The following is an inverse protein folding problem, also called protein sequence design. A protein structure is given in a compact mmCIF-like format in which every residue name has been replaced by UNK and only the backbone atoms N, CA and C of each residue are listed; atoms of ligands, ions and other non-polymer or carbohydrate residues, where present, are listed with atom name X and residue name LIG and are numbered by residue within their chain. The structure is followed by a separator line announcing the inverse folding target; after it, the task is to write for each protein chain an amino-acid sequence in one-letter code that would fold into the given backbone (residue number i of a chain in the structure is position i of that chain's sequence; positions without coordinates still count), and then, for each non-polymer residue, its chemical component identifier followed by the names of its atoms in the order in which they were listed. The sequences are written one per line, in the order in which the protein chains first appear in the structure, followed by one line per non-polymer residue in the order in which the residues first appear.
data_IF_825110456404
#
_entry.id   IF_825110456404
#
_cell.length_a   1.000
_cell.length_b   1.000
_cell.length_c   1.000
_cell.angle_alpha   90.00
_cell.angle_beta   90.00
_cell.angle_gamma   90.00
#
_symmetry.space_group_name_H-M   'P 1'
#
loop_
_entity.id
_entity.type
_entity.pdbx_description
1 polymer ?
#
# COMPACT_ATOMS: atom_id res chain seq x y z
N UNK A 1 -1.03 3.11 13.98
CA UNK A 1 -1.12 3.44 12.52
C UNK A 1 -0.19 4.67 12.30
N UNK A 2 0.39 4.38 11.04
CA UNK A 2 1.64 5.10 10.60
C UNK A 2 1.08 5.68 9.05
N UNK A 3 1.07 7.11 9.12
CA UNK A 3 0.75 7.82 7.68
C UNK A 3 2.28 7.63 6.84
N UNK A 4 1.19 7.26 5.79
CA UNK A 4 2.72 7.03 4.59
C UNK A 4 2.37 7.88 3.22
N UNK A 5 2.77 8.87 2.92
CA UNK A 5 2.61 9.39 1.58
C UNK A 5 3.66 8.61 0.52
N UNK A 6 3.34 8.54 -0.77
CA UNK A 6 3.95 8.31 -1.77
C UNK A 6 3.42 8.74 -3.03
N UNK A 7 4.68 8.63 -3.50
CA UNK A 7 4.53 9.59 -4.89
C UNK A 7 4.99 8.36 -6.25
N UNK A 8 4.42 8.80 -7.05
CA UNK A 8 4.23 7.63 -8.28
C UNK A 8 4.62 8.37 -9.42
N UNK A 9 6.09 7.94 -10.33
CA UNK A 9 6.15 9.00 -11.46
C UNK A 9 6.32 7.87 -12.69
N UNK A 10 6.35 8.14 -14.06
CA UNK A 10 6.66 7.17 -14.87
C UNK A 10 8.23 7.60 -15.03
N UNK A 11 9.04 8.27 -14.66
CA UNK A 11 10.28 7.74 -14.38
C UNK A 11 11.18 8.38 -13.31
N UNK A 12 12.19 8.32 -13.34
CA UNK A 12 12.72 8.35 -11.91
C UNK A 12 12.98 10.18 -11.46
N UNK A 13 12.61 9.99 -10.11
CA UNK A 13 12.71 11.52 -9.96
C UNK A 13 14.06 11.82 -9.89
N UNK A 14 14.45 13.18 -9.87
CA UNK A 14 15.98 13.89 -9.75
C UNK A 14 15.78 15.55 -8.88
N UNK A 15 16.42 15.67 -8.20
CA UNK A 15 17.40 16.62 -7.95
C UNK A 15 16.97 17.52 -9.26
N UNK A 16 16.61 19.16 -9.00
CA UNK A 16 16.43 19.74 -10.26
C UNK A 16 16.45 21.37 -10.12
N UNK A 17 16.89 22.74 -10.46
CA UNK A 17 17.33 23.72 -10.01
C UNK A 17 15.68 23.95 -10.38
N UNK A 18 15.04 24.81 -9.44
CA UNK A 18 13.61 25.67 -9.62
C UNK A 18 13.60 27.14 -9.41
N UNK A 19 12.89 27.39 -10.14
CA UNK A 19 12.73 29.22 -9.93
C UNK A 19 11.05 29.45 -9.83
N UNK A 20 11.14 30.37 -8.81
CA UNK A 20 9.45 30.62 -8.59
C UNK A 20 9.80 32.02 -7.82
N UNK A 21 9.02 33.16 -8.24
CA UNK A 21 8.48 34.32 -7.50
C UNK A 21 8.09 34.55 -6.58
N UNK A 22 7.34 33.35 -6.00
CA UNK A 22 6.62 33.45 -4.52
C UNK A 22 8.27 32.92 -3.52
N UNK A 23 8.82 32.75 -3.46
CA UNK A 23 9.75 31.73 -3.19
C UNK A 23 11.00 31.95 -2.74
N UNK A 24 11.47 32.51 -1.91
CA UNK A 24 13.23 33.07 -1.78
C UNK A 24 13.77 33.94 -2.67
N UNK A 25 12.48 35.41 -2.82
CA UNK A 25 12.42 36.52 -3.60
C UNK A 25 12.92 36.16 -5.36
N UNK A 26 12.50 35.15 -5.78
CA UNK A 26 12.44 34.33 -7.30
C UNK A 26 13.97 34.14 -7.58
N UNK A 27 14.81 34.09 -6.28
CA UNK A 27 16.16 33.76 -6.69
C UNK A 27 16.28 31.98 -6.71
N UNK A 28 16.82 31.25 -7.79
CA UNK A 28 16.71 29.88 -8.14
C UNK A 28 17.04 29.02 -7.06
N UNK A 29 16.62 28.00 -6.55
CA UNK A 29 16.94 26.82 -5.17
C UNK A 29 16.85 25.24 -5.63
N UNK A 30 17.61 24.78 -5.11
CA UNK A 30 17.76 23.18 -5.44
C UNK A 30 16.71 22.71 -4.67
N UNK A 31 16.21 21.74 -5.61
CA UNK A 31 14.88 21.12 -4.49
C UNK A 31 14.47 19.74 -5.07
N UNK A 32 14.30 18.25 -4.92
CA UNK A 32 14.17 17.34 -5.36
C UNK A 32 13.97 16.10 -4.17
N UNK A 33 13.73 14.79 -4.48
CA UNK A 33 14.45 13.95 -3.90
C UNK A 33 15.62 13.77 -2.67
N UNK A 34 15.34 13.22 -1.84
CA UNK A 34 17.15 13.35 -0.83
C UNK A 34 16.64 11.89 0.13
N UNK A 35 17.91 11.19 -0.32
CA UNK A 35 18.25 10.21 1.11
C UNK A 35 18.73 10.38 1.82
N UNK A 36 18.43 10.30 3.62
CA UNK A 36 19.02 10.99 4.64
C UNK A 36 20.33 10.65 5.17
N UNK A 37 20.99 11.91 5.12
CA UNK A 37 21.98 11.68 5.36
C UNK A 37 22.28 12.78 6.30
N UNK A 38 21.65 12.76 7.27
CA UNK A 38 22.04 14.03 8.70
C UNK A 38 21.55 15.79 8.36
N UNK A 39 21.15 16.21 8.90
CA UNK A 39 21.28 17.92 9.06
C UNK A 39 20.42 19.20 8.21
N UNK A 40 20.33 18.49 7.35
CA UNK A 40 19.90 19.83 6.10
C UNK A 40 18.59 19.05 5.44
N UNK A 41 17.43 18.72 6.02
CA UNK A 41 16.15 18.85 5.49
C UNK A 41 14.94 19.67 5.39
N UNK A 42 16.09 20.99 5.34
CA UNK A 42 14.60 22.05 4.62
C UNK A 42 15.45 22.47 3.48
N UNK A 43 15.43 21.55 2.91
CA UNK A 43 15.89 21.59 1.05
C UNK A 43 15.48 20.65 0.19
N UNK A 44 14.57 19.90 0.30
CA UNK A 44 14.31 18.47 -0.02
C UNK A 44 13.16 17.78 -0.14
N UNK A 45 12.52 16.70 -0.51
CA UNK A 45 11.41 15.91 -0.27
C UNK A 45 12.14 14.58 0.18
N UNK A 46 12.04 14.15 1.28
CA UNK A 46 12.84 13.50 2.48
C UNK A 46 11.85 11.95 1.60
N UNK A 47 12.67 11.48 0.91
CA UNK A 47 12.06 10.33 0.11
C UNK A 47 12.70 8.95 1.26
N UNK A 48 12.12 8.60 1.60
CA UNK A 48 12.68 6.75 2.08
C UNK A 48 12.66 6.32 1.06
N UNK A 49 14.03 5.78 0.84
CA UNK A 49 14.21 5.33 -0.30
C UNK A 49 13.76 3.67 0.39
N UNK A 50 13.23 2.54 -0.32
CA UNK A 50 13.04 1.31 0.16
C UNK A 50 13.90 0.86 1.16
N UNK A 51 15.75 1.04 0.51
CA UNK A 51 16.87 0.67 0.30
C UNK A 51 16.95 1.27 1.71
N UNK A 52 16.55 1.70 2.63
CA UNK A 52 17.01 2.29 3.87
C UNK A 52 16.80 1.59 5.20
N UNK A 53 17.68 0.84 5.19
CA UNK A 53 17.79 -0.14 6.20
C UNK A 53 18.70 0.32 7.76
N UNK A 54 18.52 1.54 8.01
CA UNK A 54 18.55 2.34 9.49
C UNK A 54 17.33 2.31 9.98
N UNK A 55 16.46 2.16 10.00
CA UNK A 55 14.91 1.89 10.12
C UNK A 55 15.02 0.81 10.41
N UNK A 56 13.93 0.09 11.32
CA UNK A 56 13.61 -1.24 10.88
C UNK A 56 12.12 -1.24 9.82
N UNK A 57 12.13 -0.47 9.05
CA UNK A 57 11.11 -0.30 8.27
C UNK A 57 10.99 -1.17 7.03
N UNK A 58 11.83 -1.87 7.17
CA UNK A 58 11.94 -2.81 5.52
C UNK A 58 10.75 -3.81 5.72
N UNK A 59 9.89 -4.17 6.11
CA UNK A 59 8.61 -4.99 6.34
C UNK A 59 7.39 -4.25 5.46
N UNK A 60 6.82 -3.31 6.68
CA UNK A 60 6.04 -2.43 6.19
C UNK A 60 5.69 -1.78 4.84
N UNK A 61 6.87 -1.04 4.44
CA UNK A 61 7.42 -0.30 3.19
C UNK A 61 6.86 -1.47 1.94
N UNK A 62 7.43 -3.06 2.24
CA UNK A 62 7.49 -3.81 1.18
C UNK A 62 5.89 -4.42 0.99
N UNK A 63 5.14 -4.45 2.39
CA UNK A 63 4.03 -5.00 1.83
C UNK A 63 2.73 -3.50 1.54
N UNK A 64 3.34 -2.63 1.55
CA UNK A 64 2.74 -1.33 0.88
C UNK A 64 2.70 -1.40 -0.58
N UNK A 65 3.60 -1.94 -0.89
CA UNK A 65 4.00 -1.73 -2.73
C UNK A 65 3.05 -2.38 -3.14
N UNK A 66 3.67 -3.99 -2.36
CA UNK A 66 2.39 -5.11 -2.61
C UNK A 66 1.15 -5.17 -2.74
N UNK A 67 0.64 -4.11 -2.00
CA UNK A 67 -0.78 -4.03 -2.06
C UNK A 67 -1.01 -3.00 -3.12
N UNK A 68 -0.34 -1.92 -3.54
CA UNK A 68 -0.56 -1.15 -4.47
C UNK A 68 -1.11 -1.77 -5.66
N UNK A 69 -1.95 -1.10 -6.84
CA UNK A 69 -3.18 -1.91 -7.65
C UNK A 69 -1.84 -1.61 -9.07
N UNK A 70 -1.62 -2.13 -9.59
CA UNK A 70 -0.96 -1.62 -11.11
C UNK A 70 -1.10 -0.82 -12.08
N UNK A 71 -2.31 0.00 -11.61
CA UNK A 71 -2.44 1.38 -12.58
C UNK A 71 -1.75 1.98 -11.73
N UNK A 72 -0.58 2.01 -11.16
CA UNK A 72 0.03 3.65 -10.92
C UNK A 72 1.54 3.25 -11.50
N UNK A 73 2.15 4.30 -11.73
CA UNK A 73 3.83 4.84 -12.30
C UNK A 73 4.36 3.64 -12.07
N UNK A 74 5.54 3.27 -12.17
CA UNK A 74 6.39 2.38 -12.09
C UNK A 74 7.19 2.76 -11.32
N UNK A 75 7.70 4.10 -11.41
CA UNK A 75 8.79 4.65 -9.96
C UNK A 75 7.86 5.35 -8.99
N UNK A 76 7.93 4.63 -7.88
CA UNK A 76 7.17 4.64 -6.80
C UNK A 76 8.32 4.78 -5.64
N UNK A 77 7.94 6.39 -4.56
CA UNK A 77 8.90 6.48 -3.83
C UNK A 77 8.33 6.80 -2.05
N UNK A 78 8.62 6.33 -1.43
CA UNK A 78 8.06 6.47 -0.44
C UNK A 78 8.41 7.94 0.45
N UNK A 79 7.83 8.59 1.13
CA UNK A 79 7.60 10.09 1.19
C UNK A 79 7.03 10.35 2.67
N UNK A 80 8.49 10.54 3.68
CA UNK A 80 8.69 11.02 4.70
C UNK A 80 7.99 12.34 5.36
N UNK A 81 6.78 12.77 4.81
CA UNK A 81 6.30 14.17 4.87
C UNK A 81 4.90 14.34 5.27
N UNK A 82 4.13 14.70 6.28
CA UNK A 82 2.74 14.95 6.22
C UNK A 82 2.39 16.52 5.29
N UNK A 83 2.06 16.07 4.36
CA UNK A 83 1.30 17.13 3.52
C UNK A 83 0.03 17.81 3.96
N UNK A 84 0.30 18.92 4.29
CA UNK A 84 -0.57 19.61 4.78
C UNK A 84 -0.42 21.12 6.31
N UNK A 85 -1.30 21.57 6.37
CA UNK A 85 -1.08 22.96 7.34
C UNK A 85 -2.46 22.55 7.89
N UNK A 86 -2.65 22.60 9.03
CA UNK A 86 -3.46 23.46 9.67
C UNK A 86 -3.88 24.22 10.43
N UNK A 87 -4.08 25.28 9.89
CA UNK A 87 -4.07 26.76 10.62
C UNK A 87 -4.55 26.65 12.26
N UNK A 88 -5.86 25.63 12.28
CA UNK A 88 -6.31 25.93 13.45
C UNK A 88 -5.70 24.95 14.64
N UNK A 89 -4.36 24.02 14.27
CA UNK A 89 -3.55 23.21 14.94
C UNK A 89 -2.49 23.88 15.31
N UNK A 90 -2.01 24.76 16.57
CA UNK A 90 -1.43 25.32 16.87
C UNK A 90 -0.33 25.09 17.24
N UNK A 91 0.01 23.76 16.94
CA UNK A 91 1.73 23.03 17.26
C UNK A 91 2.51 22.63 16.40
N UNK A 92 2.16 23.84 15.24
CA UNK A 92 3.26 24.00 13.82
C UNK A 92 3.59 25.03 13.60
N UNK A 93 4.52 25.57 13.01
CA UNK A 93 5.18 26.72 12.68
C UNK A 93 4.69 26.68 11.23
N UNK A 94 3.48 27.86 11.08
CA UNK A 94 2.97 27.65 9.59
C UNK A 94 3.54 28.18 9.15
N UNK A 95 4.52 29.35 8.92
CA UNK A 95 5.10 30.10 8.52
C UNK A 95 6.19 29.32 7.64
N UNK A 96 7.02 28.71 8.06
CA UNK A 96 8.06 27.34 7.59
C UNK A 96 7.57 26.45 7.04
N UNK A 97 6.14 25.98 7.14
CA UNK A 97 5.41 24.94 6.38
C UNK A 97 5.08 25.16 5.15
N UNK A 98 4.19 26.62 5.00
CA UNK A 98 4.12 27.17 4.36
C UNK A 98 5.28 27.35 3.22
N UNK A 99 6.23 27.94 3.18
CA UNK A 99 7.39 28.15 2.23
C UNK A 99 8.19 26.31 1.92
N UNK A 100 7.86 25.73 2.54
CA UNK A 100 8.27 24.31 1.91
C UNK A 100 6.98 23.64 1.20
N UNK A 101 5.88 23.89 1.57
CA UNK A 101 4.99 23.31 0.18
C UNK A 101 5.05 24.74 -0.66
N UNK A 102 5.14 26.12 -0.54
CA UNK A 102 5.74 26.16 -1.83
C UNK A 102 6.54 25.93 -2.89
N UNK A 103 7.82 25.54 -2.47
CA UNK A 103 8.99 24.76 -2.93
C UNK A 103 8.33 22.94 -3.42
N UNK A 104 8.04 22.42 -2.66
CA UNK A 104 7.29 21.31 -3.22
C UNK A 104 5.87 21.62 -4.59
N UNK A 105 5.35 22.64 -4.41
CA UNK A 105 4.70 22.77 -5.38
C UNK A 105 5.64 23.33 -6.73
N UNK A 106 6.37 24.07 -6.15
CA UNK A 106 7.24 24.47 -7.41
C UNK A 106 8.07 23.67 -8.20
N UNK A 107 8.50 22.54 -7.55
CA UNK A 107 8.88 21.56 -7.97
C UNK A 107 8.39 20.26 -8.16
N UNK A 108 6.98 20.14 -7.92
CA UNK A 108 5.91 19.31 -9.14
C UNK A 108 5.36 19.94 -10.29
N UNK A 109 5.23 21.51 -10.00
CA UNK A 109 5.36 22.24 -11.16
C UNK A 109 6.39 21.77 -12.39
N UNK A 110 7.27 22.24 -12.05
CA UNK A 110 8.70 21.63 -13.04
C UNK A 110 8.68 19.75 -13.15
N UNK A 111 8.25 19.42 -12.75
CA UNK A 111 8.00 17.72 -12.92
C UNK A 111 7.32 17.57 -14.02
N UNK A 112 5.87 18.00 -13.76
CA UNK A 112 4.51 18.19 -14.72
C UNK A 112 4.98 18.70 -15.85
N UNK A 113 5.85 19.67 -16.02
CA UNK A 113 5.93 20.70 -17.32
C UNK A 113 7.62 19.46 -17.76
N UNK A 114 8.39 19.00 -17.07
CA UNK A 114 9.47 17.58 -18.01
C UNK A 114 8.38 16.43 -18.47
N UNK A 115 7.40 15.52 -17.18
CA UNK A 115 6.72 14.83 -17.46
C UNK A 115 5.92 14.27 -18.00
N UNK A 116 4.51 15.64 -17.90
CA UNK A 116 3.36 15.40 -18.27
C UNK A 116 2.73 15.50 -17.00
N UNK A 117 2.95 14.75 -16.23
CA UNK A 117 1.98 14.18 -15.09
C UNK A 117 3.24 13.77 -13.75
N UNK A 118 2.11 14.00 -12.61
CA UNK A 118 2.35 13.99 -11.26
C UNK A 118 1.63 13.05 -10.37
N UNK A 119 1.80 11.45 -9.65
CA UNK A 119 0.73 11.09 -8.88
C UNK A 119 1.36 11.67 -7.66
N UNK A 120 0.28 11.39 -7.08
CA UNK A 120 0.92 11.40 -4.79
C UNK A 120 -0.17 10.82 -4.55
N UNK A 121 -0.42 9.72 -3.56
CA UNK A 121 -0.55 9.18 -3.42
C UNK A 121 -0.49 9.17 -1.46
N UNK A 122 -1.81 9.50 -0.95
CA UNK A 122 -1.79 9.71 0.48
C UNK A 122 -2.21 8.26 1.47
N UNK A 123 -1.94 7.93 2.31
CA UNK A 123 -2.10 6.24 2.65
C UNK A 123 -2.28 6.16 4.20
N UNK A 124 -2.85 5.89 5.01
CA UNK A 124 -2.77 5.06 6.42
C UNK A 124 -2.41 4.09 6.61
N UNK A 125 -1.46 3.32 6.89
CA UNK A 125 -1.35 2.10 6.84
C UNK A 125 -1.37 1.43 8.65
N UNK A 126 -2.07 0.59 8.64
CA UNK A 126 -2.40 -0.26 7.19
C UNK A 126 -4.06 -0.02 7.10
N UNK A 127 -4.53 0.69 7.95
CA UNK A 127 -6.21 0.94 7.66
C UNK A 127 -7.02 1.29 6.22
N UNK A 128 -6.02 2.06 5.70
CA UNK A 128 -6.41 2.90 4.29
C UNK A 128 -5.78 2.26 2.94
N UNK A 129 -5.49 0.94 2.11
CA UNK A 129 -4.91 1.18 1.04
C UNK A 129 -6.60 1.02 0.47
N UNK A 130 -6.98 1.73 -0.97
CA UNK A 130 -8.01 2.03 -1.49
C UNK A 130 -7.46 0.65 -2.00
N UNK A 131 -8.43 -0.76 -1.82
CA UNK A 131 -8.11 -2.14 -2.56
C UNK A 131 -9.23 -1.90 -3.89
N UNK A 132 -8.95 -0.72 -4.48
CA UNK A 132 -9.83 -0.74 -6.32
C UNK A 132 -8.94 -0.58 -6.76
N UNK A 133 -9.63 -1.90 -7.91
CA UNK A 133 -8.91 -1.40 -9.29
C UNK A 133 -8.81 -0.02 -9.67
N UNK A 134 -10.05 1.03 -9.17
CA UNK A 134 -9.99 2.22 -9.32
C UNK A 134 -9.97 3.10 -7.87
N UNK A 135 -8.04 3.26 -7.67
CA UNK A 135 -8.32 4.55 -6.71
C UNK A 135 -9.36 5.46 -7.47
N UNK A 136 -10.20 6.33 -6.29
CA UNK A 136 -10.20 7.58 -6.71
C UNK A 136 -9.67 8.49 -6.43
N UNK A 137 -9.71 8.87 -7.98
CA UNK A 137 -8.74 9.93 -8.46
C UNK A 137 -9.17 11.48 -8.39
N UNK A 138 -8.29 12.34 -8.09
CA UNK A 138 -9.00 14.08 -8.38
C UNK A 138 -7.81 14.49 -9.45
N UNK A 139 -7.68 14.61 -10.17
CA UNK A 139 -6.75 15.34 -11.48
C UNK A 139 -6.77 17.45 -11.51
N UNK A 140 -5.58 17.84 -10.69
CA UNK A 140 -5.94 19.30 -10.76
C UNK A 140 -4.67 19.51 -11.23
N UNK A 141 -4.42 21.30 -11.34
CA UNK A 141 -3.81 21.84 -11.83
C UNK A 141 -2.51 21.87 -10.34
N UNK A 142 -1.45 21.84 -10.87
CA UNK A 142 -0.78 22.20 -10.34
C UNK A 142 -0.69 23.35 -9.39
N UNK A 143 -1.05 24.65 -10.03
CA UNK A 143 -1.29 25.67 -9.88
C UNK A 143 -2.28 25.75 -9.03
N UNK A 144 -3.56 24.96 -9.01
CA UNK A 144 -4.53 25.43 -8.12
C UNK A 144 -4.10 25.00 -6.85
N UNK A 145 -3.43 24.53 -6.42
CA UNK A 145 -3.31 24.46 -4.55
C UNK A 145 -2.82 25.83 -4.15
N UNK A 146 -3.58 25.87 -3.63
CA UNK A 146 -3.83 27.15 -2.67
C UNK A 146 -3.17 27.41 -1.48
N UNK A 147 -1.96 27.56 -1.37
CA UNK A 147 -0.86 27.76 -0.25
C UNK A 147 -1.22 29.00 0.62
N UNK A 148 -2.05 30.12 0.07
CA UNK A 148 -2.67 31.22 0.50
C UNK A 148 -3.40 31.61 1.03
N UNK A 149 -4.52 30.06 1.06
CA UNK A 149 -5.74 29.82 2.45
C UNK A 149 -5.59 29.41 3.33
N UNK A 150 -6.33 29.47 4.23
CA UNK A 150 -6.19 29.37 6.18
C UNK A 150 -5.59 27.88 6.45
N UNK A 151 -5.79 26.79 5.09
CA UNK A 151 -5.99 25.26 5.63
C UNK A 151 -5.48 24.67 4.28
N UNK A 152 -4.90 23.82 4.16
CA UNK A 152 -4.67 22.85 3.11
C UNK A 152 -4.37 21.59 3.35
N UNK A 153 -5.09 20.50 3.43
CA UNK A 153 -4.50 18.70 3.43
C UNK A 153 -4.96 17.87 2.29
N UNK A 154 -3.90 16.84 2.36
CA UNK A 154 -4.24 15.70 1.19
C UNK A 154 -5.17 14.84 1.96
N UNK A 155 -6.41 14.75 1.73
CA UNK A 155 -7.34 13.52 1.89
C UNK A 155 -6.22 11.72 1.74
N UNK A 156 -6.60 11.31 2.77
CA UNK A 156 -5.90 9.91 2.66
C UNK A 156 -6.73 9.12 1.62
N UNK A 157 -6.29 8.05 1.12
CA UNK A 157 -7.20 7.47 0.05
C UNK A 157 -7.42 7.68 -1.42
N UNK A 158 -7.18 9.13 -1.43
CA UNK A 158 -7.18 9.77 -2.60
C UNK A 158 -5.87 9.66 -3.54
N UNK A 159 -6.06 9.33 -5.06
CA UNK A 159 -4.59 9.84 -5.49
C UNK A 159 -5.24 10.78 -6.51
N UNK A 160 -3.80 11.60 -6.03
CA UNK A 160 -3.91 13.12 -7.11
C UNK A 160 -2.99 12.92 -8.18
N UNK A 161 -3.64 13.32 -8.63
CA UNK A 161 -3.08 13.69 -10.22
C UNK A 161 -2.96 15.14 -10.74
N UNK A 162 -1.20 15.62 -10.91
CA UNK A 162 -1.22 16.89 -11.36
C UNK A 162 -0.75 16.96 -12.60
N UNK A 163 -1.52 18.03 -13.53
CA UNK A 163 -0.83 18.21 -14.56
C UNK A 163 -1.03 19.58 -14.87
N UNK A 164 -0.13 20.16 -16.06
CA UNK A 164 -0.77 21.08 -16.77
C UNK A 164 -2.14 22.00 -16.96
N UNK A 165 -1.57 23.28 -16.31
CA UNK A 165 -3.50 23.97 -16.74
C UNK A 165 -4.46 23.91 -17.68
N UNK A 166 -4.25 23.52 -19.21
CA UNK A 166 -4.49 23.20 -20.38
C UNK A 166 -5.22 21.30 -20.03
N UNK A 167 -4.44 20.83 -19.25
CA UNK A 167 -4.87 19.22 -19.09
C UNK A 167 -6.21 18.90 -17.60
N UNK A 168 -6.31 20.03 -16.45
CA UNK A 168 -6.48 20.03 -15.51
C UNK A 168 -8.34 19.98 -16.22
N UNK A 169 -8.97 19.53 -15.34
CA UNK A 169 -10.51 19.95 -15.91
C UNK A 169 -10.81 20.91 -15.03
N UNK A 170 -12.01 21.80 -15.28
CA UNK A 170 -12.47 23.39 -14.67
C UNK A 170 -12.21 22.46 -13.03
N UNK A 171 -11.92 23.48 -11.95
CA UNK A 171 -11.81 23.66 -10.70
C UNK A 171 -12.93 22.68 -9.89
N UNK A 172 -13.25 21.72 -9.91
CA UNK A 172 -14.51 20.64 -9.08
C UNK A 172 -13.82 20.50 -7.72
N UNK A 173 -14.48 21.53 -7.00
CA UNK A 173 -13.51 20.88 -5.60
C UNK A 173 -15.21 20.58 -4.89
N UNK A 174 -15.21 18.92 -5.10
CA UNK A 174 -16.07 18.40 -4.42
C UNK A 174 -15.63 16.96 -4.65
N UNK A 175 -15.56 16.64 -3.16
CA UNK A 175 -15.04 15.42 -2.84
C UNK A 175 -15.63 15.24 -1.76
N UNK A 176 -16.49 14.34 -1.67
CA UNK A 176 -16.96 13.62 -0.64
C UNK A 176 -15.82 12.75 -0.04
N UNK A 177 -15.55 12.73 1.56
CA UNK A 177 -14.55 11.98 1.91
C UNK A 177 -14.62 10.59 2.40
N UNK A 178 -14.18 9.72 1.06
CA UNK A 178 -14.54 8.29 1.15
C UNK A 178 -13.46 8.07 2.29
N UNK A 179 -13.98 8.08 3.63
CA UNK A 179 -13.25 7.29 4.15
C UNK A 179 -13.20 5.77 3.99
N UNK A 180 -12.55 5.87 3.12
CA UNK A 180 -12.27 4.12 2.73
C UNK A 180 -11.40 3.05 3.21
N UNK A 181 -12.86 2.43 4.03
CA UNK A 181 -12.18 1.35 5.28
C UNK A 181 -12.12 0.15 4.60
N UNK A 182 -10.42 0.10 3.40
CA UNK A 182 -10.34 -0.63 2.82
C UNK A 182 -9.04 -1.67 3.34
N UNK A 183 -8.99 -2.91 3.27
CA UNK A 183 -7.45 -3.91 3.27
C UNK A 183 -7.92 -5.04 2.72
N UNK A 184 -6.46 -5.08 2.72
CA UNK A 184 -6.36 -6.94 1.73
C UNK A 184 -6.17 -7.67 3.09
N UNK A 185 -6.96 -8.83 3.09
CA UNK A 185 -7.00 -10.24 3.51
C UNK A 185 -6.70 -11.31 2.84
N UNK A 186 -5.79 -12.05 3.26
CA UNK A 186 -6.32 -13.44 2.77
C UNK A 186 -6.59 -14.75 3.44
N UNK A 187 -7.57 -15.30 2.88
CA UNK A 187 -8.02 -16.71 3.55
C UNK A 187 -7.16 -17.74 3.14
N UNK A 188 -6.48 -18.86 4.46
CA UNK A 188 -5.92 -20.18 4.08
C UNK A 188 -7.35 -20.81 4.42
N UNK A 189 -7.53 -21.78 3.74
CA UNK A 189 -8.36 -22.98 4.75
C UNK A 189 -7.62 -24.21 4.03
N UNK A 190 -7.86 -25.28 5.45
CA UNK A 190 -7.20 -26.71 5.24
C UNK A 190 -8.19 -27.44 5.73
N UNK A 191 -7.97 -28.78 5.40
CA UNK A 191 -8.55 -29.61 5.72
C UNK A 191 -8.60 -30.58 7.55
N UNK A 192 -7.48 -30.15 8.18
CA UNK A 192 -7.21 -30.26 9.10
C UNK A 192 -6.46 -29.35 9.64
N UNK A 193 -6.23 -29.04 11.16
CA UNK A 193 -5.66 -28.26 11.65
C UNK A 193 -4.26 -27.98 11.61
N UNK A 194 -3.86 -26.96 11.46
CA UNK A 194 -2.01 -26.64 11.39
C UNK A 194 -1.63 -26.80 12.56
N UNK A 195 -0.38 -27.11 12.74
CA UNK A 195 0.20 -27.30 13.98
C UNK A 195 0.92 -25.77 14.64
N UNK A 196 0.81 -25.64 15.99
CA UNK A 196 0.51 -24.44 16.78
C UNK A 196 2.26 -24.19 15.83
N UNK A 197 2.49 -22.67 15.56
CA UNK A 197 3.73 -22.04 15.25
C UNK A 197 4.04 -22.41 13.54
N UNK A 198 3.48 -23.04 12.94
CA UNK A 198 3.95 -23.88 11.92
C UNK A 198 3.93 -22.98 10.55
N UNK A 199 3.56 -21.45 10.82
CA UNK A 199 3.80 -20.28 10.10
C UNK A 199 5.31 -19.78 10.46
N UNK A 200 5.44 -19.91 11.41
CA UNK A 200 6.55 -18.96 12.23
C UNK A 200 8.15 -20.15 11.78
N UNK A 201 7.94 -21.59 11.82
CA UNK A 201 8.40 -22.32 11.01
C UNK A 201 9.11 -22.19 9.26
N UNK A 202 8.17 -21.64 9.02
CA UNK A 202 8.57 -20.96 7.29
C UNK A 202 8.93 -19.00 7.23
N UNK A 203 9.36 -18.86 8.21
CA UNK A 203 9.92 -17.23 8.65
C UNK A 203 8.28 -16.59 8.34
N UNK A 204 7.00 -17.02 8.32
CA UNK A 204 6.16 -16.17 7.95
C UNK A 204 5.06 -15.05 9.05
N UNK A 205 6.13 -15.09 10.06
CA UNK A 205 5.96 -14.70 11.42
C UNK A 205 6.84 -13.04 11.48
N UNK A 206 6.65 -12.11 12.54
CA UNK A 206 6.97 -11.21 12.72
C UNK A 206 7.96 -11.53 13.50
N UNK A 207 9.26 -10.16 14.13
CA UNK A 207 10.21 -10.03 15.21
C UNK A 207 9.39 -9.91 16.34
N UNK A 208 9.25 -10.94 17.57
CA UNK A 208 8.66 -10.37 18.58
C UNK A 208 7.80 -8.98 19.10
N UNK A 209 6.51 -9.14 19.50
CA UNK A 209 6.02 -7.69 20.01
C UNK A 209 4.73 -7.12 19.21
N UNK A 210 4.26 -7.48 17.65
CA UNK A 210 3.43 -7.24 17.33
C UNK A 210 1.89 -7.95 16.98
N UNK A 211 0.66 -7.59 18.08
CA UNK A 211 -0.19 -8.54 18.15
C UNK A 211 -0.89 -7.64 16.47
N UNK A 212 -0.74 -7.70 15.28
CA UNK A 212 -1.05 -7.59 14.11
C UNK A 212 -1.38 -8.61 13.27
N UNK A 213 -2.35 -9.03 12.43
CA UNK A 213 -2.98 -9.86 11.45
C UNK A 213 -1.72 -9.95 10.45
N UNK A 214 -1.43 -8.45 9.98
CA UNK A 214 -0.11 -8.58 9.05
C UNK A 214 0.53 -9.49 8.84
N UNK A 215 1.28 -10.16 9.49
CA UNK A 215 2.08 -11.22 9.79
C UNK A 215 2.41 -12.44 10.44
N UNK A 216 1.36 -12.24 10.66
CA UNK A 216 0.79 -13.39 12.06
C UNK A 216 -0.80 -14.27 11.03
N UNK A 217 -0.25 -15.84 10.72
CA UNK A 217 -1.92 -16.72 10.25
C UNK A 217 -2.71 -16.92 11.84
N UNK A 218 -3.50 -15.99 11.35
CA UNK A 218 -4.37 -16.28 12.80
C UNK A 218 -5.57 -17.10 12.11
N UNK A 219 -5.37 -18.25 13.44
CA UNK A 219 -6.58 -19.50 13.31
C UNK A 219 -8.19 -18.78 13.63
N UNK A 220 -8.86 -19.16 13.30
CA UNK A 220 -9.97 -18.75 13.05
C UNK A 220 -10.69 -19.46 14.37
N UNK A 221 -11.05 -19.71 15.35
CA UNK A 221 -11.62 -19.86 16.32
C UNK A 221 -13.07 -19.81 16.35
N UNK A 222 -14.14 -20.56 15.84
CA UNK A 222 -15.81 -20.01 15.27
C UNK A 222 -16.54 -19.96 16.17
N UNK A 223 -15.83 -20.45 17.99
CA UNK A 223 -16.24 -20.82 18.92
C UNK A 223 -16.16 -20.01 20.40
N UNK A 224 -15.52 -18.93 19.66
CA UNK A 224 -15.35 -17.84 20.29
C UNK A 224 -15.51 -16.26 20.11
N UNK A 225 -15.96 -15.34 21.16
CA UNK A 225 -16.37 -14.38 20.77
C UNK A 225 -15.65 -13.58 19.44
N UNK A 226 -16.41 -12.90 18.76
CA UNK A 226 -15.46 -12.27 17.67
C UNK A 226 -14.78 -13.18 16.92
N UNK A 227 -15.04 -14.43 16.40
CA UNK A 227 -14.30 -15.40 16.13
C UNK A 227 -12.76 -15.92 16.81
N UNK A 228 -12.71 -14.93 17.83
CA UNK A 228 -10.90 -15.05 18.53
C UNK A 228 -10.47 -14.05 17.72
N UNK A 229 -10.70 -13.15 16.78
CA UNK A 229 -10.08 -11.49 16.58
C UNK A 229 -10.29 -10.71 17.13
N UNK A 230 -9.64 -9.80 17.90
CA UNK A 230 -9.49 -8.22 18.05
C UNK A 230 -10.89 -7.67 17.45
N UNK A 231 -11.06 -6.64 18.66
CA UNK A 231 -12.42 -6.18 18.29
C UNK A 231 -12.20 -5.10 16.85
N UNK A 232 -11.09 -4.80 17.10
CA UNK A 232 -10.47 -3.87 15.63
C UNK A 232 -10.48 -4.29 14.32
N UNK A 233 -10.57 -5.66 14.53
CA UNK A 233 -10.69 -6.31 13.07
C UNK A 233 -12.00 -6.67 12.95
N UNK A 234 -13.03 -6.14 13.04
CA UNK A 234 -14.40 -6.39 12.34
C UNK A 234 -14.82 -6.40 11.32
N UNK A 235 -14.00 -5.78 10.25
CA UNK A 235 -14.17 -6.02 9.23
C UNK A 235 -13.86 -7.05 8.32
N UNK A 236 -12.99 -7.95 9.09
CA UNK A 236 -12.72 -9.28 8.77
C UNK A 236 -13.76 -10.11 8.59
N UNK A 237 -14.85 -9.82 9.39
CA UNK A 237 -16.19 -10.89 10.01
C UNK A 237 -17.02 -11.11 8.57
N UNK A 238 -16.89 -10.12 7.79
CA UNK A 238 -17.37 -9.69 6.77
C UNK A 238 -17.67 -10.53 5.44
N UNK A 239 -16.09 -11.13 5.68
CA UNK A 239 -16.02 -12.21 4.81
C UNK A 239 -16.49 -13.42 5.24
N UNK A 240 -16.51 -13.79 6.53
CA UNK A 240 -16.96 -15.05 6.96
C UNK A 240 -18.49 -14.91 7.06
N UNK A 241 -18.85 -13.86 7.29
CA UNK A 241 -20.85 -13.84 6.95
C UNK A 241 -21.35 -14.13 5.53
N UNK A 242 -20.28 -14.26 4.56
CA UNK A 242 -20.45 -15.37 3.10
C UNK A 242 -20.70 -16.61 3.42
N UNK A 243 -21.58 -17.32 2.34
CA UNK A 243 -21.64 -18.59 1.72
C UNK A 243 -19.99 -18.95 1.57
N UNK A 244 -19.23 -18.61 1.11
CA UNK A 244 -18.10 -18.68 0.92
C UNK A 244 -17.60 -19.81 1.82
N UNK A 245 -17.65 -19.46 2.86
CA UNK A 245 -17.16 -20.72 3.79
C UNK A 245 -17.93 -22.10 4.28
N UNK A 246 -19.04 -22.40 3.57
CA UNK A 246 -19.33 -23.50 2.91
C UNK A 246 -18.97 -24.43 2.38
N UNK A 247 -17.86 -23.86 0.97
CA UNK A 247 -17.16 -24.97 0.05
C UNK A 247 -15.70 -24.64 0.44
N UNK A 248 -15.59 -24.16 1.74
CA UNK A 248 -13.90 -24.07 2.27
C UNK A 248 -13.43 -25.47 3.26
N UNK A 249 -12.43 -25.83 3.64
CA UNK A 249 -12.61 -26.56 4.66
C UNK A 249 -12.93 -25.70 5.79
N UNK A 250 -13.17 -27.02 7.18
CA UNK A 250 -13.12 -26.57 8.12
C UNK A 250 -12.18 -25.25 9.01
N UNK A 251 -11.23 -25.50 8.95
CA UNK A 251 -9.45 -24.99 9.29
C UNK A 251 -9.53 -23.69 8.66
N UNK A 252 -9.92 -22.50 9.14
CA UNK A 252 -9.86 -21.09 8.02
C UNK A 252 -8.72 -20.55 8.94
N UNK A 253 -7.67 -19.60 8.21
CA UNK A 253 -6.92 -19.07 8.81
C UNK A 253 -6.91 -17.67 7.46
N UNK A 254 -6.49 -16.39 8.39
CA UNK A 254 -6.28 -15.43 8.32
C UNK A 254 -4.78 -15.00 8.03
N UNK A 255 -4.33 -14.93 6.55
CA UNK A 255 -3.10 -14.76 6.78
C UNK A 255 -2.89 -12.71 6.40
N UNK A 256 -2.52 -11.79 6.23
CA UNK A 256 -2.39 -10.97 6.02
C UNK A 256 -0.83 -10.71 5.44
N UNK A 257 -0.30 -11.77 5.21
CA UNK A 257 0.62 -11.85 3.52
C UNK A 257 -0.59 -11.01 2.10
N UNK A 258 -0.03 -10.28 1.50
CA UNK A 258 -0.45 -9.95 0.05
C UNK A 258 0.64 -10.03 -0.11
N UNK A 259 0.66 -11.67 -1.29
CA UNK A 259 1.91 -12.60 -2.04
C UNK A 259 2.63 -12.13 -3.19
N UNK A 260 1.84 -10.47 -3.50
CA UNK A 260 2.01 -10.42 -4.93
C UNK A 260 3.24 -8.93 -4.66
N UNK A 261 4.12 -9.42 -5.93
CA UNK A 261 5.09 -8.46 -6.74
C UNK A 261 5.16 -7.97 -7.62
N UNK A 262 5.01 -6.73 -7.63
CA UNK A 262 5.21 -5.41 -8.94
C UNK A 262 6.57 -5.19 -8.95
N UNK A 263 6.66 -4.55 -10.90
CA UNK A 263 8.17 -4.51 -11.13
C UNK A 263 8.34 -2.48 -9.91
N UNK A 264 7.55 -2.36 -9.12
CA UNK A 264 7.63 -1.62 -8.18
C UNK A 264 9.40 -1.31 -7.37
N UNK A 265 9.58 0.03 -7.20
CA UNK A 265 11.18 -0.27 -6.36
C UNK A 265 12.05 -0.56 -6.73
N UNK A 266 13.53 -0.45 -6.20
CA UNK A 266 14.42 -1.03 -6.45
C UNK A 266 14.90 -2.41 -6.99
N UNK A 267 15.80 -2.53 -7.29
CA UNK A 267 16.34 -4.23 -7.39
C UNK A 267 16.28 -4.98 -5.91
N UNK A 268 16.67 -4.24 -4.55
CA UNK A 268 16.75 -5.05 -4.08
C UNK A 268 15.58 -5.36 -3.18
N UNK A 269 14.66 -4.34 -3.39
CA UNK A 269 13.31 -4.51 -2.64
C UNK A 269 12.69 -6.00 -3.26
N UNK A 270 12.43 -5.82 -4.56
CA UNK A 270 12.30 -6.40 -5.77
C UNK A 270 12.35 -7.57 -5.45
N UNK A 271 14.11 -7.93 -5.25
CA UNK A 271 14.55 -9.61 -4.71
C UNK A 271 13.86 -9.95 -3.25
N UNK A 272 13.53 -8.74 -1.99
CA UNK A 272 13.04 -9.10 -1.08
C UNK A 272 11.77 -9.69 -1.35
N UNK A 273 10.93 -9.26 -1.85
CA UNK A 273 9.52 -9.42 -2.22
C UNK A 273 9.25 -10.52 -2.89
N UNK A 274 10.06 -10.75 -4.07
CA UNK A 274 10.21 -12.63 -4.35
C UNK A 274 10.35 -13.32 -3.52
N UNK A 275 11.70 -13.07 -2.90
CA UNK A 275 12.17 -14.05 -1.55
C UNK A 275 10.40 -14.28 -0.42
N UNK A 276 10.19 -13.58 0.03
CA UNK A 276 8.74 -14.13 0.51
C UNK A 276 7.66 -14.29 0.04
N UNK A 277 7.16 -14.47 -1.55
CA UNK A 277 6.33 -14.98 -2.23
C UNK A 277 7.20 -16.17 -2.71
N UNK A 278 8.28 -16.49 -2.34
CA UNK A 278 8.88 -17.97 -2.40
C UNK A 278 8.68 -18.79 -1.20
N UNK A 279 9.16 -18.21 0.25
CA UNK A 279 8.43 -19.10 1.02
C UNK A 279 7.08 -18.60 1.39
N UNK A 280 6.02 -17.70 0.98
CA UNK A 280 4.71 -18.80 0.71
C UNK A 280 4.26 -19.95 0.20
N UNK A 281 5.28 -19.90 -0.79
CA UNK A 281 4.68 -20.81 -1.85
C UNK A 281 5.00 -22.49 -1.42
N UNK A 282 6.87 -22.13 -0.76
CA UNK A 282 6.99 -23.44 0.49
C UNK A 282 5.81 -23.81 1.38
N UNK A 283 5.69 -22.42 2.18
CA UNK A 283 4.79 -22.66 3.30
C UNK A 283 3.63 -23.49 2.74
N UNK A 284 3.10 -23.14 1.44
CA UNK A 284 1.56 -23.65 0.71
C UNK A 284 2.01 -25.31 0.58
N UNK A 285 2.60 -25.18 0.02
CA UNK A 285 3.64 -26.61 -0.53
C UNK A 285 3.41 -27.52 0.67
N UNK A 286 4.05 -27.23 1.58
CA UNK A 286 3.97 -27.76 2.83
C UNK A 286 2.63 -28.32 3.23
N UNK A 287 2.41 -27.92 3.01
CA UNK A 287 0.82 -27.79 3.77
C UNK A 287 0.01 -28.82 2.88
N UNK A 288 -0.35 -28.68 1.38
CA UNK A 288 -0.65 -29.78 0.21
C UNK A 288 0.48 -31.00 0.42
N UNK A 289 1.57 -30.91 0.17
CA UNK A 289 2.33 -32.51 0.74
C UNK A 289 1.92 -33.25 2.00
N UNK A 290 1.37 -32.25 3.45
CA UNK A 290 1.04 -32.87 4.48
C UNK A 290 -0.14 -33.57 4.39
N UNK A 291 -1.32 -32.34 4.01
CA UNK A 291 -2.81 -32.72 3.80
C UNK A 291 -3.54 -33.19 2.49
N UNK A 292 -2.91 -32.79 1.52
CA UNK A 292 -3.50 -33.79 0.15
C UNK A 292 -3.69 -32.12 -0.36
N UNK A 293 -3.99 -31.46 -0.13
CA UNK A 293 -4.59 -30.12 -0.69
C UNK A 293 -4.57 -28.99 0.38
N UNK A 294 -4.74 -27.29 -0.61
CA UNK A 294 -4.48 -26.32 0.47
C UNK A 294 -5.62 -25.56 -0.35
N UNK A 295 -6.46 -24.49 0.58
CA UNK A 295 -7.12 -23.57 -0.14
C UNK A 295 -6.78 -22.16 0.10
N UNK A 296 -6.82 -21.66 -1.11
CA UNK A 296 -5.94 -19.92 -1.19
C UNK A 296 -6.98 -19.20 -1.37
N UNK A 297 -7.14 -17.69 -1.24
CA UNK A 297 -8.25 -16.26 -1.76
C UNK A 297 -7.37 -15.74 -1.39
N UNK A 298 -7.15 -14.18 -2.16
CA UNK A 298 -7.00 -13.32 -1.75
C UNK A 298 -7.97 -12.22 -1.92
N UNK A 299 -8.85 -11.30 -1.14
CA UNK A 299 -9.76 -10.73 -1.39
C UNK A 299 -9.57 -9.42 -1.02
N UNK A 300 -10.75 -8.79 -1.21
CA UNK A 300 -10.29 -6.84 -0.59
C UNK A 300 -11.75 -6.73 0.13
N UNK A 301 -11.67 -6.32 1.49
CA UNK A 301 -13.19 -5.93 1.81
C UNK A 301 -13.17 -4.29 2.36
N UNK A 302 -14.63 -3.52 2.27
CA UNK A 302 -15.89 -4.76 1.91
C UNK A 302 -16.46 -4.95 0.74
N UNK A 303 -15.51 -4.29 -0.61
CA UNK A 303 -16.56 -3.97 -1.67
C UNK A 303 -16.11 -5.63 -2.49
N UNK A 304 -15.05 -5.78 -2.72
CA UNK A 304 -14.77 -7.03 -2.98
C UNK A 304 -14.56 -8.51 -2.38
N UNK A 305 -15.79 -8.94 -1.75
CA UNK A 305 -15.88 -9.93 -0.97
C UNK A 305 -16.47 -11.38 -1.74
N UNK A 306 -15.39 -12.42 -2.09
CA UNK A 306 -15.73 -13.42 -2.96
C UNK A 306 -17.14 -14.52 -2.05
N UNK A 307 -17.97 -14.73 -2.46
CA UNK A 307 -18.81 -15.40 -2.53
C UNK A 307 -18.84 -17.06 -3.19
N UNK A 308 -19.58 -17.97 -2.63
CA UNK A 308 -19.41 -19.53 -3.46
C UNK A 308 -20.33 -19.31 -4.80
N UNK A 309 -20.87 -18.27 -5.03
CA UNK A 309 -21.36 -18.24 -6.34
C UNK A 309 -20.78 -17.67 -7.11
N UNK A 310 -19.80 -16.50 -6.76
CA UNK A 310 -19.20 -15.55 -8.06
C UNK A 310 -17.59 -15.78 -8.03
N UNK A 311 -17.47 -16.68 -6.74
CA UNK A 311 -15.93 -17.05 -7.14
C UNK A 311 -15.32 -17.83 -8.39
N UNK A 312 -14.36 -17.30 -8.69
CA UNK A 312 -13.23 -18.88 -9.57
C UNK A 312 -12.90 -19.38 -9.04
N UNK A 313 -12.59 -20.86 -9.37
CA UNK A 313 -11.96 -21.76 -8.44
C UNK A 313 -11.09 -22.33 -9.69
N UNK A 314 -9.66 -22.23 -9.41
CA UNK A 314 -8.75 -22.65 -9.51
C UNK A 314 -7.93 -23.86 -9.70
N UNK A 315 -8.33 -24.87 -9.98
CA UNK A 315 -7.52 -26.42 -9.23
C UNK A 315 -6.10 -25.95 -9.47
N UNK A 316 -4.85 -26.56 -9.16
CA UNK A 316 -3.28 -26.30 -9.55
C UNK A 316 -2.79 -26.96 -9.14
N UNK A 317 -1.16 -27.64 -9.31
CA UNK A 317 -0.37 -27.80 -8.12
C UNK A 317 0.46 -26.34 -7.85
N UNK A 318 1.13 -26.25 -6.61
CA UNK A 318 1.66 -25.31 -6.14
C UNK A 318 2.80 -25.08 -7.00
N UNK A 319 3.56 -26.06 -7.79
CA UNK A 319 4.73 -25.96 -8.38
C UNK A 319 4.55 -25.56 -9.77
N UNK A 320 3.55 -24.79 -10.03
CA UNK A 320 3.37 -24.37 -11.42
C UNK A 320 2.96 -23.51 -11.34
N UNK A 321 3.05 -22.42 -10.28
CA UNK A 321 3.12 -21.45 -9.97
C UNK A 321 4.10 -20.56 -10.77
N UNK A 322 4.85 -19.83 -11.94
CA UNK A 322 5.90 -19.35 -12.31
C UNK A 322 5.93 -18.17 -11.89
N UNK A 323 6.98 -17.75 -10.59
CA UNK A 323 7.50 -16.75 -10.58
C UNK A 323 8.97 -16.14 -10.70
N UNK A 324 9.73 -16.91 -12.12
CA UNK A 324 10.46 -16.58 -12.48
C UNK A 324 10.24 -15.22 -13.40
N UNK A 325 9.21 -14.24 -13.59
CA UNK A 325 9.06 -13.29 -14.38
C UNK A 325 9.43 -11.70 -13.51
N UNK A 326 9.14 -10.96 -14.16
CA UNK A 326 9.56 -9.59 -12.94
C UNK A 326 8.23 -8.98 -12.38
N UNK A 327 6.88 -9.87 -12.71
CA UNK A 327 5.76 -9.59 -11.61
C UNK A 327 5.27 -10.95 -11.15
N UNK A 328 4.23 -11.38 -10.29
CA UNK A 328 3.37 -12.40 -9.46
C UNK A 328 2.63 -11.61 -8.84
N UNK A 329 1.03 -12.34 -9.07
CA UNK A 329 -0.32 -11.96 -8.48
C UNK A 329 -0.83 -12.97 -8.36
N UNK A 330 -1.55 -13.35 -7.12
CA UNK A 330 -2.34 -14.18 -6.85
C UNK A 330 -3.64 -13.30 -6.96
N UNK A 331 -4.61 -13.47 -8.04
CA UNK A 331 -5.63 -12.93 -8.41
C UNK A 331 -7.04 -12.59 -7.48
N UNK A 332 -7.27 -11.49 -7.74
CA UNK A 332 -8.22 -11.00 -6.32
C UNK A 332 -9.65 -11.89 -6.58
N UNK A 333 -10.45 -12.34 -5.55
CA UNK A 333 -11.40 -13.42 -5.42
C UNK A 333 -11.17 -14.34 -6.68
N UNK A 334 -10.53 -14.64 -6.77
CA UNK A 334 -10.10 -16.32 -7.29
C UNK A 334 -9.85 -16.92 -6.17
N UNK A 335 -10.71 -17.98 -6.04
CA UNK A 335 -10.03 -18.92 -4.99
C UNK A 335 -9.47 -20.34 -5.44
N UNK A 336 -7.91 -20.29 -5.13
CA UNK A 336 -6.76 -21.41 -5.53
C UNK A 336 -7.09 -22.63 -4.85
N UNK A 337 -7.39 -23.69 -5.58
CA UNK A 337 -6.97 -25.07 -4.63
C UNK A 337 -6.07 -25.69 -5.29
N UNK A 338 -5.18 -25.73 -4.10
CA UNK A 338 -3.74 -26.54 -4.32
C UNK A 338 -4.06 -27.88 -3.85
N UNK A 339 -3.90 -28.76 -4.90
CA UNK A 339 -3.64 -30.33 -5.11
C UNK A 339 -2.18 -30.88 -5.26
N UNK A 340 -1.82 -32.34 -4.75
CA UNK A 340 -0.55 -33.08 -4.74
C UNK A 340 -0.32 -32.87 -5.94
#
# INVERSE_FOLDING_TARGET
MTETNLIASPKPLSRCVVTDPEIDNGKPFEYGPCVKHWGDARHGIDILSIENNERCADNWQTDTLSNLPKILPECIYFLQNCFGFDSQNELMNISELRSDLKRLRAYIRSVVEEMGEFDLLSLIIPDTLPCMENIPSVTMCVDDLDLNGGYFYFKHGLLYRFVSREKAPSPIYDGNLVRSKYACITLLACPEKLPDGYAKEYDLEFPDGVTSPYFNQFFIDRSKLHMGLEIFYWYYLQVFSTNLTNILPKNLYISALNPSFYPYGCIDDRKKRRNVVEKLLKYIKSIVDMQGEAWYIRQWLPDKIATAESVEIRTMKVSDLDISGEEFEFELCALYHFVK
#
